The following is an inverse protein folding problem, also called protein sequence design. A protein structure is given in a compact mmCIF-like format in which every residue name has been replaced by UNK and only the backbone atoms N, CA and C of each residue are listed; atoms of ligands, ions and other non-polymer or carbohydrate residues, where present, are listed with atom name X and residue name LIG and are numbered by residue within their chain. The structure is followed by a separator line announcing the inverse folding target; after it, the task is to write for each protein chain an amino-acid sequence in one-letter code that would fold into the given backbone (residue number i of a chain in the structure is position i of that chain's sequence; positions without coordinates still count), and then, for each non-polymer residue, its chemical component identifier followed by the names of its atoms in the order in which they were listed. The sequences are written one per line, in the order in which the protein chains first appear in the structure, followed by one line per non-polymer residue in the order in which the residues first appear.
data_IF_383104449718
#
_entry.id   IF_383104449718
#
_cell.length_a   1.000
_cell.length_b   1.000
_cell.length_c   1.000
_cell.angle_alpha   90.00
_cell.angle_beta   90.00
_cell.angle_gamma   90.00
#
_symmetry.space_group_name_H-M   'P 1'
#
loop_
_entity.id
_entity.type
_entity.pdbx_description
1 polymer ?
#
# COMPACT_ATOMS: atom_id res chain seq x y z
N UNK A 1 -63.53 -26.77 -21.89
CA UNK A 1 -62.39 -26.00 -21.93
C UNK A 1 -60.88 -26.58 -21.35
N UNK A 2 -60.02 -27.28 -21.31
CA UNK A 2 -59.20 -28.21 -20.64
C UNK A 2 -57.62 -27.50 -20.35
N UNK A 3 -57.28 -27.71 -19.06
CA UNK A 3 -55.89 -27.58 -18.54
C UNK A 3 -55.52 -26.45 -18.19
N UNK A 4 -54.99 -26.22 -16.64
CA UNK A 4 -53.86 -25.77 -15.94
C UNK A 4 -52.81 -26.61 -16.36
N UNK A 5 -51.79 -26.32 -16.70
CA UNK A 5 -50.32 -26.28 -15.70
C UNK A 5 -49.87 -25.60 -15.02
N UNK A 6 -49.50 -25.37 -13.59
CA UNK A 6 -48.44 -25.96 -13.13
C UNK A 6 -47.06 -25.31 -13.44
N UNK A 7 -46.95 -24.12 -12.27
CA UNK A 7 -45.66 -23.69 -11.67
C UNK A 7 -43.81 -24.02 -12.32
N UNK A 8 -43.53 -23.35 -12.99
CA UNK A 8 -42.34 -23.28 -13.41
C UNK A 8 -41.15 -22.25 -12.34
N UNK A 9 -41.53 -22.64 -11.21
CA UNK A 9 -40.25 -21.69 -10.42
C UNK A 9 -38.79 -21.46 -10.97
N UNK A 10 -39.14 -19.82 -11.41
CA UNK A 10 -37.84 -19.00 -11.37
C UNK A 10 -37.07 -18.72 -10.14
N UNK A 11 -36.79 -19.46 -9.34
CA UNK A 11 -35.62 -18.98 -8.61
C UNK A 11 -34.43 -19.71 -9.17
N UNK A 12 -33.97 -18.44 -9.90
CA UNK A 12 -32.34 -18.53 -9.77
C UNK A 12 -31.30 -17.11 -9.92
N UNK A 13 -30.98 -16.56 -8.94
CA UNK A 13 -29.70 -16.16 -9.07
C UNK A 13 -28.84 -15.15 -10.01
N UNK A 14 -29.92 -13.99 -10.20
CA UNK A 14 -29.21 -12.63 -10.73
C UNK A 14 -28.71 -11.94 -9.65
N UNK A 15 -28.25 -12.63 -8.48
CA UNK A 15 -27.23 -11.59 -7.70
C UNK A 15 -25.94 -11.90 -8.17
N UNK A 16 -25.80 -11.40 -9.09
CA UNK A 16 -24.28 -10.96 -9.93
C UNK A 16 -23.43 -10.64 -8.76
N UNK A 17 -22.90 -11.52 -8.35
CA UNK A 17 -21.49 -11.25 -6.80
C UNK A 17 -20.60 -10.16 -7.62
N UNK A 18 -20.59 -8.48 -6.84
CA UNK A 18 -20.18 -7.86 -7.25
C UNK A 18 -18.72 -8.32 -7.37
N UNK A 19 -18.11 -8.92 -8.42
CA UNK A 19 -16.21 -9.74 -8.26
C UNK A 19 -15.41 -8.28 -7.64
N UNK A 20 -15.37 -8.47 -7.10
CA UNK A 20 -14.35 -7.06 -6.01
C UNK A 20 -13.04 -7.14 -6.83
N UNK A 21 -12.98 -5.97 -7.79
CA UNK A 21 -11.49 -6.00 -8.46
C UNK A 21 -10.58 -6.14 -7.42
N UNK A 22 -9.87 -7.52 -7.78
CA UNK A 22 -8.48 -7.28 -7.45
C UNK A 22 -7.70 -6.57 -7.70
N UNK A 23 -7.29 -5.66 -6.78
CA UNK A 23 -6.20 -4.82 -7.13
C UNK A 23 -4.55 -5.51 -6.87
N UNK A 24 -4.50 -5.43 -7.73
CA UNK A 24 -2.92 -6.01 -8.32
C UNK A 24 -1.96 -4.90 -7.65
N UNK A 25 -1.16 -5.22 -6.98
CA UNK A 25 0.01 -4.66 -6.49
C UNK A 25 0.66 -3.58 -7.30
N UNK A 26 0.61 -2.75 -7.01
CA UNK A 26 1.55 -1.15 -8.00
C UNK A 26 2.90 -1.24 -7.79
N UNK A 27 3.32 -2.31 -9.18
CA UNK A 27 4.53 -2.81 -9.09
C UNK A 27 5.29 -1.59 -9.55
N UNK A 28 5.25 -0.54 -9.81
CA UNK A 28 5.81 0.76 -10.10
C UNK A 28 6.23 1.48 -8.92
N UNK A 29 5.22 1.54 -7.89
CA UNK A 29 5.25 1.61 -6.27
C UNK A 29 6.22 1.10 -5.50
N UNK A 30 6.06 -0.09 -5.65
CA UNK A 30 7.10 -1.34 -4.94
C UNK A 30 8.86 -1.01 -5.53
N UNK A 31 8.92 -1.27 -7.01
CA UNK A 31 10.08 -0.75 -7.60
C UNK A 31 10.51 0.75 -7.43
N UNK A 32 9.79 1.66 -7.50
CA UNK A 32 10.32 3.02 -6.98
C UNK A 32 11.39 3.05 -5.30
N UNK A 33 10.35 2.66 -4.38
CA UNK A 33 10.42 2.31 -3.20
C UNK A 33 11.58 1.40 -2.99
N UNK A 34 11.93 0.44 -3.19
CA UNK A 34 13.16 -0.40 -2.92
C UNK A 34 14.20 0.35 -3.46
N UNK A 35 14.16 1.00 -5.02
CA UNK A 35 15.03 2.02 -5.18
C UNK A 35 15.70 2.88 -4.75
N UNK A 36 14.48 3.77 -4.09
CA UNK A 36 15.02 4.36 -3.21
C UNK A 36 15.78 3.93 -1.52
N UNK A 37 15.20 3.09 -1.00
CA UNK A 37 15.82 2.71 0.06
C UNK A 37 17.36 1.88 -0.34
N UNK A 38 17.92 1.48 -1.52
CA UNK A 38 18.91 1.46 -1.90
C UNK A 38 19.69 2.28 -2.06
N UNK A 39 19.14 3.19 -2.34
CA UNK A 39 20.10 4.86 -2.43
C UNK A 39 20.14 4.73 -1.09
N UNK A 40 19.41 5.31 -0.23
CA UNK A 40 19.34 5.86 1.16
C UNK A 40 20.39 4.72 1.50
N UNK A 41 20.71 3.23 1.87
CA UNK A 41 21.52 2.97 2.23
C UNK A 41 22.95 2.90 1.32
N UNK A 42 22.60 3.64 0.23
CA UNK A 42 24.33 3.41 -0.64
C UNK A 42 25.10 4.91 0.19
N UNK A 43 24.34 5.50 -0.08
CA UNK A 43 24.31 7.23 1.03
C UNK A 43 25.16 7.06 1.87
N UNK A 44 24.46 6.56 2.95
CA UNK A 44 25.26 6.06 3.93
C UNK A 44 26.43 5.53 4.47
N UNK A 45 26.32 4.23 3.54
CA UNK A 45 27.30 3.14 3.56
C UNK A 45 28.85 4.34 2.63
N UNK A 46 28.61 5.11 1.56
CA UNK A 46 29.08 6.33 1.19
C UNK A 46 29.41 7.09 2.37
N UNK A 47 29.28 7.44 3.25
CA UNK A 47 29.33 8.67 4.59
C UNK A 47 28.40 9.96 3.83
N UNK A 48 27.62 9.99 2.94
CA UNK A 48 27.38 11.33 2.63
C UNK A 48 26.27 11.80 3.18
N UNK A 49 25.64 10.62 3.92
CA UNK A 49 24.75 10.70 5.03
C UNK A 49 24.98 10.08 6.29
N UNK A 50 24.17 10.54 7.76
CA UNK A 50 24.22 9.39 8.40
C UNK A 50 23.03 8.59 8.53
N UNK A 51 23.09 7.39 9.29
CA UNK A 51 22.03 6.97 9.50
C UNK A 51 21.13 7.37 10.20
N UNK A 52 21.24 8.54 11.47
CA UNK A 52 20.31 9.30 11.54
C UNK A 52 19.37 10.03 10.40
N UNK A 53 20.46 10.74 10.20
CA UNK A 53 19.69 11.89 8.33
C UNK A 53 18.66 10.63 8.05
N UNK A 54 19.28 9.39 7.72
CA UNK A 54 18.27 8.55 6.99
C UNK A 54 17.08 8.35 7.48
N UNK A 55 16.90 7.99 8.86
CA UNK A 55 16.21 7.75 9.60
C UNK A 55 15.08 8.91 9.36
N UNK A 56 15.69 10.32 9.59
CA UNK A 56 14.81 11.18 9.34
C UNK A 56 14.12 12.00 8.22
N UNK A 57 15.00 11.31 7.07
CA UNK A 57 14.36 11.62 5.53
C UNK A 57 13.03 10.31 5.67
N UNK A 58 13.10 9.70 6.17
CA UNK A 58 12.03 8.67 5.69
C UNK A 58 10.77 8.85 6.90
N UNK A 59 11.06 9.41 8.28
CA UNK A 59 9.93 9.81 9.06
C UNK A 59 9.51 11.75 8.56
N UNK A 60 9.92 11.74 7.58
CA UNK A 60 10.07 12.98 6.95
C UNK A 60 8.76 12.75 5.92
N UNK A 61 9.00 11.92 4.73
CA UNK A 61 8.06 10.56 4.00
C UNK A 61 7.00 10.32 4.33
N UNK A 62 7.08 9.88 5.88
CA UNK A 62 5.76 9.41 6.45
C UNK A 62 4.58 10.62 6.63
N UNK A 63 5.25 11.46 7.62
CA UNK A 63 4.57 12.90 7.71
C UNK A 63 3.82 13.23 6.53
N UNK A 64 4.65 13.66 5.77
CA UNK A 64 4.15 13.65 3.89
C UNK A 64 3.01 13.07 3.54
N UNK A 65 3.12 11.71 3.37
CA UNK A 65 2.00 10.72 3.22
C UNK A 65 0.94 11.03 3.68
N UNK A 66 1.00 10.98 5.26
CA UNK A 66 0.03 11.55 6.50
C UNK A 66 -1.08 12.54 5.19
N UNK A 67 -0.22 13.43 5.20
CA UNK A 67 -0.82 15.13 4.85
C UNK A 67 -1.48 14.63 3.10
N UNK A 68 -1.01 13.90 2.97
CA UNK A 68 -1.19 13.82 1.15
C UNK A 68 -2.20 13.04 1.37
N UNK A 69 -2.55 12.01 2.13
CA UNK A 69 -3.74 11.13 2.00
C UNK A 69 -4.80 11.40 2.66
N UNK A 70 -4.58 12.72 3.82
CA UNK A 70 -5.69 13.50 3.76
C UNK A 70 -6.09 14.39 3.11
N UNK A 71 -5.09 15.22 2.21
CA UNK A 71 -5.25 15.94 0.71
C UNK A 71 -6.66 15.13 0.00
N UNK A 72 -5.91 14.20 -0.48
CA UNK A 72 -6.70 13.62 -1.31
C UNK A 72 -7.42 12.67 -1.53
N UNK A 73 -8.11 12.25 0.28
CA UNK A 73 -9.35 11.50 0.30
C UNK A 73 -8.79 9.59 0.22
N UNK A 74 -7.75 9.63 0.27
CA UNK A 74 -6.98 8.44 0.65
C UNK A 74 -7.60 7.51 1.78
N UNK A 75 -7.82 5.83 1.52
CA UNK A 75 -8.72 4.99 2.59
C UNK A 75 -7.43 4.82 3.57
N UNK A 76 -7.95 4.96 4.66
CA UNK A 76 -6.99 4.50 5.56
C UNK A 76 -5.87 3.59 5.61
N UNK A 77 -6.50 2.76 5.25
CA UNK A 77 -6.26 1.23 4.98
C UNK A 77 -4.79 1.49 4.13
N UNK A 78 -5.03 1.99 2.66
CA UNK A 78 -3.72 2.63 1.94
C UNK A 78 -3.10 2.97 2.25
N UNK A 79 -3.41 4.26 3.24
CA UNK A 79 -2.24 5.09 4.35
C UNK A 79 -1.59 4.10 4.76
N UNK A 80 -2.21 3.70 5.97
CA UNK A 80 -1.77 3.09 6.65
C UNK A 80 -0.33 1.41 6.23
N UNK A 81 -1.02 0.63 5.29
CA UNK A 81 -0.23 0.21 4.49
C UNK A 81 1.20 0.51 3.76
N UNK A 82 0.90 2.00 3.47
CA UNK A 82 2.41 3.01 2.76
C UNK A 82 3.35 3.34 4.51
N UNK A 83 2.80 3.58 5.24
CA UNK A 83 3.12 4.20 6.60
C UNK A 83 3.81 2.53 6.81
N UNK A 84 3.55 1.41 6.70
CA UNK A 84 4.01 -0.04 7.53
C UNK A 84 5.39 -0.04 6.72
N UNK A 85 4.98 0.42 5.11
CA UNK A 85 6.67 -0.11 4.29
C UNK A 85 7.53 0.98 4.76
N UNK A 86 7.34 2.39 5.13
CA UNK A 86 8.20 3.36 5.12
C UNK A 86 8.98 2.90 6.88
N UNK A 87 8.14 2.50 7.74
CA UNK A 87 8.44 1.77 9.00
C UNK A 87 9.72 0.98 9.35
N UNK A 88 9.15 -0.14 7.76
CA UNK A 88 10.20 -1.13 8.01
C UNK A 88 11.53 -0.59 6.85
N UNK A 89 11.25 0.15 6.23
CA UNK A 89 12.96 1.07 5.65
C UNK A 89 13.29 1.72 7.08
N UNK A 90 12.36 2.58 7.62
CA UNK A 90 13.13 3.26 8.90
C UNK A 90 14.03 2.16 10.01
N UNK A 91 13.29 1.09 10.02
CA UNK A 91 13.83 -0.03 11.19
C UNK A 91 15.71 -0.20 10.22
N UNK A 92 15.29 -0.53 9.08
CA UNK A 92 16.39 -1.26 8.58
C UNK A 92 17.91 -0.20 8.98
N UNK A 93 17.91 1.08 9.06
CA UNK A 93 18.97 1.48 9.18
C UNK A 93 19.54 1.75 11.13
N UNK A 94 18.64 1.49 11.50
CA UNK A 94 18.62 0.87 13.48
C UNK A 94 19.64 -0.04 13.28
N UNK A 95 20.09 -0.89 12.39
CA UNK A 95 21.02 -1.42 12.02
C UNK A 95 22.82 -1.15 12.45
N UNK A 96 22.79 0.65 11.61
CA UNK A 96 24.27 0.90 11.94
C UNK A 96 24.68 1.88 12.89
N UNK A 97 23.66 1.64 13.88
CA UNK A 97 24.07 2.65 15.26
C UNK A 97 24.85 1.14 15.95
N UNK A 98 25.05 -0.21 15.68
CA UNK A 98 25.59 -1.27 16.01
C UNK A 98 27.34 -1.65 16.41
#
# INVERSE_FOLDING_TARGET
MPRIPSNDTGLNHAREARATPIVEPDAHGQAALLLTESLLHTLVEKGALSAVEAMGTVCTAAEVKREVAALIGESNERMQASLDLLDKIESSFATYGR
#
